data_IF_207336949741
#
_entry.id   IF_207336949741
#
_cell.length_a   1.000
_cell.length_b   1.000
_cell.length_c   1.000
_cell.angle_alpha   90.00
_cell.angle_beta   90.00
_cell.angle_gamma   90.00
#
_symmetry.space_group_name_H-M   'P 1'
#
loop_
_entity.id
_entity.type
_entity.pdbx_description
1 polymer ?
#
# COMPACT_ATOMS: atom_id res chain seq x y z
N UNK A 1 -16.52 48.08 -20.23
CA UNK A 1 -16.58 47.18 -19.86
C UNK A 1 -17.14 45.68 -20.41
N UNK A 2 -15.68 45.24 -20.66
CA UNK A 2 -16.25 43.86 -21.65
C UNK A 2 -16.43 42.59 -20.82
N UNK A 3 -17.23 42.32 -20.62
CA UNK A 3 -17.68 40.97 -20.43
C UNK A 3 -17.24 39.67 -20.78
N UNK A 4 -16.21 38.88 -20.58
CA UNK A 4 -15.70 37.65 -21.19
C UNK A 4 -17.72 37.00 -20.78
N UNK A 5 -18.00 36.21 -22.05
CA UNK A 5 -19.28 35.17 -21.57
C UNK A 5 -18.64 33.85 -21.43
N UNK A 6 -18.84 33.32 -20.24
CA UNK A 6 -18.34 32.07 -20.02
C UNK A 6 -19.40 30.97 -20.30
N UNK A 7 -18.93 31.18 -22.03
CA UNK A 7 -19.85 29.62 -22.59
C UNK A 7 -18.09 28.66 -22.54
N UNK A 8 -18.12 28.15 -21.56
CA UNK A 8 -16.92 26.41 -21.50
C UNK A 8 -17.97 25.77 -22.06
N UNK A 9 -17.98 25.41 -23.29
CA UNK A 9 -18.38 24.21 -24.15
C UNK A 9 -17.99 22.97 -22.76
N UNK A 10 -19.12 22.20 -22.19
CA UNK A 10 -18.65 20.78 -21.62
C UNK A 10 -17.88 20.10 -23.33
N UNK A 11 -16.51 19.81 -22.78
CA UNK A 11 -16.53 18.52 -23.53
C UNK A 11 -16.64 17.30 -22.69
N UNK A 12 -17.84 16.78 -23.31
CA UNK A 12 -17.98 15.88 -22.48
C UNK A 12 -17.10 14.72 -22.87
N UNK A 13 -15.78 14.50 -22.15
CA UNK A 13 -15.26 13.40 -21.63
C UNK A 13 -15.75 12.32 -21.96
N UNK A 14 -16.42 11.26 -22.96
CA UNK A 14 -17.00 9.96 -22.82
C UNK A 14 -15.10 9.38 -22.91
N UNK A 15 -14.78 9.33 -21.88
CA UNK A 15 -13.48 8.43 -21.33
C UNK A 15 -13.75 7.82 -19.69
N UNK A 16 -13.83 6.35 -19.96
CA UNK A 16 -14.03 5.76 -18.27
C UNK A 16 -12.75 6.04 -17.98
N UNK A 17 -12.14 7.25 -17.14
CA UNK A 17 -10.81 6.69 -16.56
C UNK A 17 -10.52 5.63 -15.83
N UNK A 18 -11.13 5.14 -15.05
CA UNK A 18 -11.46 4.30 -13.73
C UNK A 18 -10.69 3.00 -15.42
N UNK A 19 -11.45 2.47 -16.08
CA UNK A 19 -11.35 1.65 -16.71
C UNK A 19 -9.39 2.01 -17.67
N UNK A 20 -9.57 2.92 -18.35
CA UNK A 20 -8.23 3.48 -18.47
C UNK A 20 -7.28 3.07 -17.35
N UNK A 21 -7.26 3.63 -16.08
CA UNK A 21 -6.29 3.28 -15.04
C UNK A 21 -6.32 1.72 -14.97
N UNK A 22 -7.49 0.69 -14.85
CA UNK A 22 -7.67 -0.71 -14.64
C UNK A 22 -6.36 -1.69 -15.95
N UNK A 23 -6.96 -0.95 -17.16
CA UNK A 23 -6.12 -1.12 -18.04
C UNK A 23 -4.54 -1.04 -18.37
N UNK A 24 -4.44 0.20 -18.08
CA UNK A 24 -2.99 0.84 -17.68
C UNK A 24 -2.10 -0.52 -16.64
N UNK A 25 -2.60 -0.96 -15.50
CA UNK A 25 -1.82 -1.47 -14.35
C UNK A 25 -2.32 -3.24 -14.58
N UNK A 26 -3.38 -3.53 -15.76
CA UNK A 26 -3.24 -5.09 -16.52
C UNK A 26 -2.07 -4.87 -17.27
N UNK A 27 -1.83 -3.64 -17.93
CA UNK A 27 -0.46 -3.92 -18.75
C UNK A 27 0.87 -3.89 -18.28
N UNK A 28 0.64 -3.20 -17.06
CA UNK A 28 2.04 -3.70 -16.04
C UNK A 28 2.69 -4.78 -15.76
N UNK A 29 1.34 -5.65 -14.98
CA UNK A 29 1.27 -6.90 -14.76
C UNK A 29 1.66 -7.91 -15.78
N UNK A 30 1.01 -7.93 -16.87
CA UNK A 30 1.01 -8.59 -18.08
C UNK A 30 2.64 -8.80 -18.46
N UNK A 31 3.16 -7.03 -18.75
CA UNK A 31 4.53 -6.81 -19.09
C UNK A 31 5.71 -7.51 -18.11
N UNK A 32 5.28 -7.11 -16.92
CA UNK A 32 6.06 -7.66 -15.11
C UNK A 32 6.10 -9.03 -15.60
N UNK A 33 5.09 -9.44 -15.61
CA UNK A 33 4.99 -11.25 -15.28
C UNK A 33 5.44 -11.96 -17.25
N UNK A 34 5.31 -11.48 -17.84
CA UNK A 34 5.88 -12.04 -19.25
C UNK A 34 7.87 -11.72 -19.21
N UNK A 35 8.31 -11.07 -18.26
CA UNK A 35 9.75 -11.26 -17.79
C UNK A 35 9.80 -12.01 -16.26
N UNK A 36 8.93 -11.97 -15.74
CA UNK A 36 8.95 -13.15 -14.64
C UNK A 36 7.38 -13.61 -13.54
N UNK A 37 7.34 -14.46 -13.86
CA UNK A 37 5.99 -15.02 -13.85
C UNK A 37 5.48 -14.92 -11.97
N UNK A 38 6.32 -14.86 -11.60
CA UNK A 38 6.40 -14.73 -9.80
C UNK A 38 6.72 -13.29 -9.40
N UNK A 39 6.44 -11.85 -10.12
CA UNK A 39 6.19 -10.56 -10.05
C UNK A 39 5.41 -10.40 -9.29
N UNK A 40 5.01 -9.88 -8.66
CA UNK A 40 3.85 -9.26 -7.39
C UNK A 40 3.65 -7.44 -7.54
N UNK A 41 2.26 -7.42 -8.09
CA UNK A 41 1.42 -5.73 -8.58
C UNK A 41 0.39 -5.58 -7.11
N UNK A 42 1.29 -5.03 -6.83
CA UNK A 42 0.55 -3.93 -5.19
C UNK A 42 0.75 -2.68 -5.86
N UNK A 43 -0.95 -1.66 -6.16
CA UNK A 43 -1.23 -0.64 -6.33
C UNK A 43 -1.20 -0.28 -4.88
N UNK A 44 -1.22 1.05 -4.68
CA UNK A 44 -1.68 2.02 -3.51
C UNK A 44 -2.99 2.77 -3.83
N UNK A 45 -3.77 2.89 -2.77
CA UNK A 45 -4.72 3.67 -2.80
C UNK A 45 -5.42 3.12 -4.15
N UNK A 46 -6.75 4.20 -4.42
CA UNK A 46 -7.52 4.14 -5.61
C UNK A 46 -8.41 3.00 -5.41
N UNK A 47 -8.93 2.63 -4.30
CA UNK A 47 -9.42 1.40 -4.13
C UNK A 47 -10.53 1.57 -4.73
N UNK A 48 -11.22 2.36 -5.67
CA UNK A 48 -12.89 2.37 -6.54
C UNK A 48 -12.60 1.59 -7.86
N UNK A 49 -11.57 1.44 -8.29
CA UNK A 49 -11.13 0.66 -9.23
C UNK A 49 -11.10 -1.05 -9.03
N UNK A 50 -11.44 -1.49 -7.95
CA UNK A 50 -11.67 -2.76 -7.48
C UNK A 50 -13.12 -3.01 -7.90
N UNK A 51 -14.00 -2.02 -8.21
CA UNK A 51 -15.77 -2.29 -8.61
C UNK A 51 -15.47 -2.18 -9.56
N UNK A 52 -16.81 -2.76 -10.85
CA UNK A 52 -16.65 -1.95 -12.50
C UNK A 52 -17.28 -1.11 -12.74
N UNK A 53 -18.25 -0.08 -11.51
CA UNK A 53 -18.92 1.40 -11.56
C UNK A 53 -18.20 2.24 -10.85
N UNK A 54 -17.07 1.33 -9.65
CA UNK A 54 -16.48 2.34 -8.81
C UNK A 54 -17.23 2.73 -7.60
N UNK A 55 -18.23 1.97 -7.40
CA UNK A 55 -19.46 2.09 -6.09
C UNK A 55 -18.59 1.26 -5.19
N UNK A 56 -19.18 1.21 -3.85
CA UNK A 56 -19.05 -0.12 -2.56
C UNK A 56 -19.39 -0.96 -3.12
N UNK A 57 -20.83 -1.02 -3.55
CA UNK A 57 -21.93 -2.11 -3.30
C UNK A 57 -21.67 -2.52 -4.96
N UNK A 58 -20.69 -1.99 -6.12
CA UNK A 58 -20.56 -2.49 -7.41
C UNK A 58 -19.92 -3.42 -7.78
N UNK A 59 -20.43 -4.06 -8.55
CA UNK A 59 -19.75 -5.64 -9.27
C UNK A 59 -18.11 -5.40 -8.92
N UNK A 60 -17.06 -6.40 -8.29
CA UNK A 60 -16.37 -6.83 -8.52
C UNK A 60 -15.66 -6.70 -10.08
N UNK A 61 -14.01 -5.87 -10.21
CA UNK A 61 -14.06 -6.09 -11.43
C UNK A 61 -12.68 -7.05 -11.21
N UNK A 62 -12.92 -8.36 -12.03
CA UNK A 62 -12.16 -10.04 -11.65
C UNK A 62 -10.91 -9.72 -12.56
N UNK A 63 -11.20 -8.90 -13.44
CA UNK A 63 -10.08 -8.63 -14.45
C UNK A 63 -8.91 -7.82 -13.89
N UNK A 64 -9.57 -6.85 -13.11
CA UNK A 64 -8.02 -5.98 -12.32
C UNK A 64 -7.63 -6.77 -11.42
N UNK A 65 -8.92 -7.20 -10.63
CA UNK A 65 -7.95 -8.15 -9.45
C UNK A 65 -7.35 -9.08 -9.60
N UNK A 66 -7.52 -10.01 -10.78
CA UNK A 66 -6.71 -10.97 -11.15
C UNK A 66 -5.11 -10.41 -11.44
N UNK A 67 -5.39 -9.53 -12.26
CA UNK A 67 -4.03 -8.75 -12.18
C UNK A 67 -3.04 -8.45 -11.28
N UNK A 68 -3.74 -8.47 -10.23
CA UNK A 68 -3.03 -7.72 -8.63
C UNK A 68 -2.83 -8.77 -7.61
N UNK A 69 -1.85 -8.87 -6.82
CA UNK A 69 -2.16 -9.87 -5.87
C UNK A 69 -2.11 -8.89 -4.72
N UNK A 70 -2.22 -7.78 -4.50
CA UNK A 70 -2.33 -7.08 -3.02
C UNK A 70 -2.89 -5.94 -3.86
N UNK A 71 -3.26 -4.90 -2.50
CA UNK A 71 -3.42 -3.71 -2.65
C UNK A 71 -2.77 -2.30 -1.33
N UNK A 72 -2.61 -1.84 -1.37
CA UNK A 72 -1.95 -0.98 -0.21
C UNK A 72 -2.34 0.41 0.18
N UNK A 73 -2.94 0.24 1.47
CA UNK A 73 -4.33 1.26 1.75
C UNK A 73 -3.47 2.20 2.85
N UNK A 74 -2.89 3.46 2.72
CA UNK A 74 -2.39 4.30 4.32
C UNK A 74 -3.59 5.06 4.91
N UNK A 75 -3.51 5.50 5.75
CA UNK A 75 -4.29 5.65 6.70
C UNK A 75 -5.89 5.72 6.91
N UNK A 76 -5.89 3.91 7.13
CA UNK A 76 -7.21 3.75 7.55
C UNK A 76 -7.75 3.53 8.65
N UNK A 77 -7.44 3.38 9.88
CA UNK A 77 -7.86 3.87 11.23
C UNK A 77 -6.94 4.65 11.90
N UNK A 78 -5.86 5.20 11.62
CA UNK A 78 -5.15 6.78 12.00
C UNK A 78 -4.55 6.81 11.03
N UNK A 79 -4.20 8.29 10.70
CA UNK A 79 -3.97 9.16 10.18
C UNK A 79 -4.50 9.89 8.82
N UNK A 80 -5.74 9.62 8.75
CA UNK A 80 -6.47 10.67 7.20
C UNK A 80 -6.42 11.81 6.99
N UNK A 81 -6.87 12.45 8.37
CA UNK A 81 -6.99 13.92 8.62
C UNK A 81 -5.84 14.99 9.14
N UNK A 82 -5.11 13.71 10.16
CA UNK A 82 -3.98 14.21 10.43
C UNK A 82 -3.65 12.86 11.34
N UNK A 83 -2.07 13.24 11.48
CA UNK A 83 -1.01 11.59 12.14
C UNK A 83 -1.38 12.14 13.82
N UNK A 84 -1.84 10.52 13.82
CA UNK A 84 -2.14 9.71 14.92
C UNK A 84 -3.76 10.14 15.55
N UNK A 85 -4.90 10.72 14.96
CA UNK A 85 -6.29 10.93 15.18
C UNK A 85 -6.71 9.83 14.08
N UNK A 86 -7.76 9.29 14.72
CA UNK A 86 -8.72 8.44 14.20
C UNK A 86 -9.00 8.68 12.82
N UNK A 87 -9.24 8.09 11.29
CA UNK A 87 -10.12 8.03 10.83
C UNK A 87 -11.53 8.34 10.93
N UNK A 88 -11.72 9.82 10.08
CA UNK A 88 -13.38 9.53 10.62
C UNK A 88 -14.26 8.61 9.54
N UNK A 89 -15.31 8.15 10.77
CA UNK A 89 -15.98 6.51 10.48
C UNK A 89 -16.60 6.59 9.38
N UNK A 90 -17.11 7.69 8.69
CA UNK A 90 -16.99 7.73 7.05
C UNK A 90 -16.24 6.97 5.97
N UNK A 91 -15.29 7.74 6.48
CA UNK A 91 -14.19 7.23 5.29
C UNK A 91 -13.64 6.07 5.66
N UNK A 92 -13.56 5.58 6.72
CA UNK A 92 -13.06 4.33 7.12
C UNK A 92 -13.94 3.13 6.46
N UNK A 93 -15.61 3.38 6.58
CA UNK A 93 -16.43 2.55 6.56
C UNK A 93 -16.35 2.51 4.84
N UNK A 94 -16.04 3.72 4.29
CA UNK A 94 -16.02 4.05 2.94
C UNK A 94 -14.96 3.19 2.09
N UNK A 95 -13.83 3.10 2.77
CA UNK A 95 -12.28 2.29 2.38
C UNK A 95 -12.58 1.06 2.73
N UNK A 96 -13.03 0.52 3.53
CA UNK A 96 -13.13 -1.08 4.32
C UNK A 96 -14.12 -1.91 3.09
N UNK A 97 -14.99 -1.07 2.94
CA UNK A 97 -16.03 -1.82 1.83
C UNK A 97 -14.65 -2.27 0.36
N UNK A 98 -14.13 -1.45 -0.13
CA UNK A 98 -13.07 -1.77 -0.91
C UNK A 98 -12.44 -2.82 -0.58
N UNK A 99 -11.92 -2.78 0.10
CA UNK A 99 -10.92 -3.41 0.78
C UNK A 99 -11.24 -4.94 1.26
N UNK A 100 -12.40 -4.84 1.47
CA UNK A 100 -13.59 -6.43 2.12
C UNK A 100 -13.69 -6.91 0.89
N UNK A 101 -13.49 -6.24 -0.74
CA UNK A 101 -13.82 -7.01 -1.72
C UNK A 101 -12.33 -7.56 -2.22
N UNK A 102 -11.20 -6.85 -2.20
CA UNK A 102 -9.61 -7.47 -2.41
C UNK A 102 -9.77 -8.53 -1.85
N UNK A 103 -9.71 -8.87 -0.54
CA UNK A 103 -9.46 -9.94 0.66
C UNK A 103 -10.49 -11.21 0.08
N UNK A 104 -11.87 -11.11 -0.35
CA UNK A 104 -12.88 -11.78 -0.74
C UNK A 104 -12.66 -12.68 -2.43
N UNK A 105 -11.56 -11.96 -3.18
CA UNK A 105 -11.36 -12.41 -4.24
C UNK A 105 -9.65 -12.42 -4.10
N UNK A 106 -8.70 -12.74 -3.47
CA UNK A 106 -7.78 -13.51 -2.88
C UNK A 106 -7.05 -12.43 -3.31
N UNK A 107 -7.17 -11.16 -2.89
CA UNK A 107 -5.91 -10.02 -3.33
C UNK A 107 -5.60 -9.12 -1.86
N UNK A 108 -4.09 -9.54 -1.27
CA UNK A 108 -4.07 -9.30 0.17
C UNK A 108 -4.26 -7.41 0.04
N UNK A 109 -4.60 -7.23 1.36
CA UNK A 109 -4.73 -6.07 1.55
C UNK A 109 -3.64 -5.12 2.88
N UNK A 110 -2.64 -4.04 2.29
CA UNK A 110 -1.64 -3.81 3.45
C UNK A 110 -2.02 -2.61 3.66
N UNK A 111 -2.62 -2.55 4.69
CA UNK A 111 -2.90 -0.92 5.52
C UNK A 111 -1.41 -0.29 6.09
N UNK A 112 -1.51 1.25 5.89
CA UNK A 112 -0.57 1.79 6.81
C UNK A 112 -1.22 2.96 7.26
N UNK A 113 -1.18 2.65 8.86
CA UNK A 113 -1.74 3.81 10.01
C UNK A 113 -0.34 4.85 10.06
N UNK A 114 -0.62 5.76 10.24
CA UNK A 114 0.25 6.82 10.83
C UNK A 114 -0.38 7.10 11.97
N UNK A 115 0.38 6.92 12.95
CA UNK A 115 0.37 6.88 14.67
C UNK A 115 1.77 6.24 15.34
N UNK A 116 1.32 6.91 16.54
CA UNK A 116 3.01 7.26 17.47
C UNK A 116 2.39 6.29 18.46
N UNK A 117 1.25 6.98 19.11
CA UNK A 117 0.72 6.74 20.41
C UNK A 117 0.71 5.18 20.66
N UNK A 118 1.15 4.48 21.46
CA UNK A 118 1.64 2.69 21.47
C UNK A 118 -0.06 2.39 21.83
N UNK A 119 -0.89 2.71 22.26
CA UNK A 119 -2.31 2.07 22.36
C UNK A 119 -3.07 2.53 21.15
N UNK A 120 -2.58 3.18 20.30
CA UNK A 120 -3.35 3.23 18.90
C UNK A 120 -2.35 2.71 17.81
N UNK A 121 -1.45 2.12 17.91
CA UNK A 121 -0.57 1.62 16.93
C UNK A 121 -1.41 -0.04 17.47
N UNK A 122 -1.36 -0.36 19.09
CA UNK A 122 -2.05 -1.31 19.28
C UNK A 122 -3.32 -1.72 18.47
N UNK A 123 -4.12 -0.73 18.58
CA UNK A 123 -5.20 -0.66 18.00
C UNK A 123 -5.69 -1.01 16.74
N UNK A 124 -4.83 -0.33 15.83
CA UNK A 124 -4.92 -0.56 14.37
C UNK A 124 -3.95 -1.93 14.12
N UNK A 125 -3.20 -2.55 14.88
CA UNK A 125 -2.77 -3.75 14.15
C UNK A 125 -3.99 -4.77 14.69
N UNK A 126 -4.58 -4.58 15.61
CA UNK A 126 -5.68 -5.30 16.11
C UNK A 126 -6.68 -5.30 15.27
N UNK A 127 -7.79 -4.41 14.83
CA UNK A 127 -8.49 -3.73 13.94
C UNK A 127 -8.36 -4.25 12.62
N UNK A 128 -7.13 -4.34 11.85
CA UNK A 128 -6.22 -5.06 10.96
C UNK A 128 -6.86 -6.01 10.66
N UNK A 129 -5.81 -6.40 11.57
CA UNK A 129 -5.70 -8.00 11.97
C UNK A 129 -7.01 -8.83 11.97
N UNK A 130 -8.24 -8.32 12.51
CA UNK A 130 -9.28 -8.49 12.51
C UNK A 130 -10.38 -8.82 11.22
N UNK A 131 -9.72 -7.80 10.29
CA UNK A 131 -10.27 -7.86 9.51
C UNK A 131 -9.42 -8.98 8.15
N UNK A 132 -8.18 -9.45 8.81
CA UNK A 132 -6.84 -10.25 8.16
C UNK A 132 -6.28 -9.25 6.89
N UNK A 133 -6.23 -7.82 7.16
CA UNK A 133 -5.28 -7.37 6.86
C UNK A 133 -3.81 -7.58 7.34
N UNK A 134 -2.78 -7.26 6.53
CA UNK A 134 -1.31 -6.93 6.89
C UNK A 134 -1.44 -5.49 6.99
N UNK A 135 -1.03 -5.47 8.53
CA UNK A 135 -1.07 -3.78 8.98
C UNK A 135 0.32 -3.36 8.98
N UNK A 136 0.87 -2.10 9.41
CA UNK A 136 2.12 -1.11 9.42
C UNK A 136 1.43 0.01 9.80
N UNK A 137 1.71 0.19 11.51
CA UNK A 137 2.04 1.51 12.21
C UNK A 137 3.18 2.24 11.88
N UNK A 138 3.04 3.52 11.12
CA UNK A 138 3.79 4.06 10.75
C UNK A 138 4.33 5.47 12.12
N UNK A 139 4.94 5.56 12.64
CA UNK A 139 5.52 6.83 13.56
C UNK A 139 5.48 8.06 12.98
N UNK A 140 5.95 7.95 11.83
CA UNK A 140 6.06 9.08 11.24
C UNK A 140 5.64 9.37 9.70
N UNK A 141 4.94 10.07 9.14
CA UNK A 141 4.68 10.08 7.80
C UNK A 141 6.01 10.16 6.59
N UNK A 142 6.58 10.70 6.96
CA UNK A 142 7.80 10.76 6.05
C UNK A 142 8.56 9.01 6.22
N UNK A 143 8.24 8.03 6.29
CA UNK A 143 8.64 6.84 6.24
C UNK A 143 9.70 6.39 6.26
N UNK A 144 10.69 7.22 7.60
CA UNK A 144 11.58 7.35 7.09
C UNK A 144 12.67 6.75 8.46
N UNK A 145 12.31 6.18 9.27
CA UNK A 145 12.32 5.50 10.84
C UNK A 145 12.43 4.01 10.46
N UNK A 146 12.04 2.63 11.21
CA UNK A 146 12.26 1.45 11.16
C UNK A 146 11.50 1.96 13.07
N UNK A 147 10.15 1.11 13.23
CA UNK A 147 9.48 1.12 14.47
C UNK A 147 10.25 1.19 15.51
N UNK A 148 10.49 1.51 16.75
CA UNK A 148 10.86 1.01 18.04
C UNK A 148 9.89 0.43 19.22
N UNK A 149 8.80 0.70 18.52
CA UNK A 149 7.56 0.00 19.46
C UNK A 149 6.50 -0.87 17.94
N UNK A 150 6.16 -1.59 17.86
CA UNK A 150 6.90 -2.76 19.25
C UNK A 150 7.58 -3.19 18.82
N UNK A 151 8.30 -3.74 19.64
CA UNK A 151 10.03 -4.18 20.11
C UNK A 151 10.26 -5.52 18.91
N UNK A 152 9.31 -5.80 18.45
CA UNK A 152 9.68 -7.07 17.11
C UNK A 152 8.48 -6.71 16.28
N UNK A 153 8.19 -6.63 15.24
CA UNK A 153 7.15 -6.39 14.09
C UNK A 153 5.77 -7.28 14.99
N UNK A 154 4.65 -6.57 14.46
CA UNK A 154 3.34 -6.90 14.79
C UNK A 154 3.13 -8.56 13.26
N UNK A 155 2.91 -9.49 14.51
CA UNK A 155 2.69 -10.88 13.89
C UNK A 155 4.32 -11.50 13.39
N UNK A 156 5.31 -10.80 14.02
CA UNK A 156 6.83 -11.77 13.89
C UNK A 156 6.79 -12.96 13.90
N UNK A 157 7.36 -13.87 12.92
CA UNK A 157 7.56 -15.09 12.79
C UNK A 157 8.57 -15.38 12.16
N UNK A 158 9.43 -16.70 12.41
CA UNK A 158 10.33 -17.48 11.37
C UNK A 158 10.44 -18.19 10.56
N UNK A 159 9.08 -18.10 9.77
CA UNK A 159 8.86 -19.20 8.26
C UNK A 159 9.94 -18.18 7.14
N UNK A 160 10.53 -18.59 6.25
CA UNK A 160 10.96 -18.24 5.16
C UNK A 160 9.49 -18.24 4.45
N UNK A 161 9.66 -16.76 3.86
CA UNK A 161 8.55 -16.11 3.68
C UNK A 161 9.02 -16.22 1.68
N UNK A 162 8.10 -16.58 1.08
CA UNK A 162 8.45 -17.00 -0.52
C UNK A 162 7.11 -16.42 -1.38
N UNK A 163 6.15 -16.34 -1.02
CA UNK A 163 5.29 -15.77 -1.39
C UNK A 163 4.85 -14.61 -0.16
N UNK A 164 3.46 -13.42 -1.08
CA UNK A 164 2.50 -12.37 -0.77
C UNK A 164 1.62 -13.46 0.40
N UNK A 165 1.09 -14.51 0.08
CA UNK A 165 0.22 -14.80 1.09
C UNK A 165 0.40 -15.47 2.30
N UNK A 166 1.94 -15.65 2.03
CA UNK A 166 2.56 -16.51 3.67
C UNK A 166 3.01 -15.06 4.40
N UNK A 167 3.27 -14.05 3.69
CA UNK A 167 3.30 -13.02 4.84
C UNK A 167 2.29 -12.37 5.50
N UNK A 168 3.05 -11.94 7.42
CA UNK A 168 2.31 -11.26 7.85
C UNK A 168 2.73 -10.08 8.58
N UNK A 169 3.34 -9.47 8.53
CA UNK A 169 3.89 -8.26 8.97
C UNK A 169 5.14 -7.45 7.63
N UNK A 170 4.71 -6.24 7.55
CA UNK A 170 5.62 -5.46 6.61
C UNK A 170 6.10 -4.22 6.85
N UNK A 171 7.82 -3.96 6.72
CA UNK A 171 8.10 -2.40 7.16
C UNK A 171 7.85 -1.94 5.58
N UNK A 172 7.33 -0.32 6.11
CA UNK A 172 7.41 0.58 4.96
C UNK A 172 8.19 1.60 5.36
N UNK A 173 9.40 1.67 4.47
CA UNK A 173 10.27 2.60 4.42
C UNK A 173 10.79 2.81 2.99
N UNK A 174 10.21 4.02 2.57
CA UNK A 174 10.70 4.74 1.33
C UNK A 174 11.26 5.84 1.43
N UNK A 175 11.85 6.26 3.04
CA UNK A 175 12.80 7.79 2.89
C UNK A 175 13.69 7.19 3.34
N UNK A 176 15.04 7.15 2.88
CA UNK A 176 16.20 6.47 3.29
C UNK A 176 17.42 7.60 3.74
N UNK A 177 16.58 8.57 4.22
CA UNK A 177 17.24 10.30 4.81
C UNK A 177 18.54 10.50 5.62
N UNK A 178 17.60 8.87 6.40
CA UNK A 178 18.27 8.78 8.08
C UNK A 178 19.41 7.87 8.00
N UNK A 179 19.85 7.31 6.90
CA UNK A 179 21.08 6.39 6.59
C UNK A 179 21.61 6.85 5.57
N UNK A 180 23.25 7.06 5.57
CA UNK A 180 24.39 7.40 5.66
C UNK A 180 24.96 6.42 4.28
N UNK A 181 24.49 5.47 3.75
CA UNK A 181 24.58 4.44 3.00
C UNK A 181 23.59 3.13 2.59
N UNK A 182 23.73 2.85 1.77
CA UNK A 182 22.89 1.74 0.79
C UNK A 182 23.57 0.42 1.92
N UNK A 183 24.94 0.25 2.44
CA UNK A 183 24.44 -1.05 3.23
C UNK A 183 24.11 -0.22 4.65
N UNK A 184 24.37 0.78 5.13
CA UNK A 184 23.71 1.24 6.05
C UNK A 184 21.86 0.88 6.49
N UNK A 185 21.44 1.32 5.28
CA UNK A 185 19.91 0.96 5.17
C UNK A 185 19.77 -0.97 5.06
N UNK A 186 20.61 -1.50 4.12
CA UNK A 186 20.49 -3.12 4.30
C UNK A 186 20.78 -3.37 5.92
N UNK A 187 21.89 -3.06 6.66
CA UNK A 187 22.29 -3.84 7.52
C UNK A 187 21.20 -3.55 8.65
N UNK A 188 20.47 -2.71 8.68
CA UNK A 188 19.25 -1.87 10.08
C UNK A 188 17.89 -2.76 9.54
N UNK A 189 18.01 -2.51 8.21
CA UNK A 189 16.65 -3.88 7.42
C UNK A 189 16.30 -4.94 7.86
N UNK A 190 18.06 -5.85 8.10
CA UNK A 190 18.26 -7.00 8.13
C UNK A 190 18.55 -7.19 9.33
N UNK A 191 18.71 -6.30 10.11
CA UNK A 191 18.06 -6.37 11.95
C UNK A 191 17.14 -6.71 12.49
N UNK A 192 15.86 -6.82 11.47
CA UNK A 192 14.67 -6.40 11.76
C UNK A 192 14.54 -7.98 11.11
N UNK A 193 12.73 -8.55 11.57
CA UNK A 193 12.43 -9.61 11.10
C UNK A 193 10.87 -8.98 10.13
N UNK A 194 11.21 -8.50 9.19
CA UNK A 194 9.74 -8.13 8.40
C UNK A 194 10.09 -8.93 7.50
N UNK A 195 8.14 -9.50 7.17
CA UNK A 195 8.23 -10.53 5.69
C UNK A 195 8.13 -10.13 4.77
N UNK A 196 7.86 -8.46 4.67
CA UNK A 196 7.62 -7.57 2.91
C UNK A 196 8.75 -6.59 3.76
N UNK A 197 9.10 -6.15 2.39
CA UNK A 197 10.09 -4.77 2.37
C UNK A 197 9.80 -3.82 1.73
N UNK A 198 8.75 -2.89 1.83
CA UNK A 198 7.85 -1.46 0.81
C UNK A 198 9.08 -0.39 0.65
N UNK A 199 10.12 -0.38 -0.05
CA UNK A 199 10.74 0.74 -0.53
C UNK A 199 11.02 1.21 -1.92
N UNK A 200 11.71 2.34 -1.55
CA UNK A 200 11.75 3.24 -3.08
C UNK A 200 12.87 2.32 -3.67
N UNK A 201 13.23 2.56 -4.95
CA UNK A 201 14.24 1.48 -5.70
C UNK A 201 15.75 2.12 -5.57
N UNK A 202 15.67 3.36 -5.08
CA UNK A 202 16.92 4.31 -5.28
C UNK A 202 17.24 4.41 -4.06
N UNK A 203 18.02 4.61 -3.77
CA UNK A 203 18.90 5.45 -2.29
C UNK A 203 19.47 6.52 -3.27
N UNK A 204 19.41 7.85 -2.42
CA UNK A 204 19.76 9.50 -2.82
C UNK A 204 20.06 9.25 -5.02
N UNK A 205 19.25 9.21 -5.58
CA UNK A 205 18.89 9.00 -6.34
C UNK A 205 19.90 7.79 -7.39
N UNK A 206 20.46 6.96 -6.78
CA UNK A 206 21.14 5.84 -7.23
C UNK A 206 20.35 4.54 -6.75
N UNK A 207 19.97 4.11 -8.07
CA UNK A 207 19.54 2.20 -8.31
C UNK A 207 19.98 0.98 -7.52
N UNK A 208 19.63 0.56 -6.61
CA UNK A 208 19.68 -0.47 -5.93
C UNK A 208 20.23 -1.32 -6.72
N UNK A 209 21.20 -2.31 -6.68
CA UNK A 209 21.75 -3.16 -7.12
C UNK A 209 21.40 -4.61 -6.94
N UNK A 210 21.19 -5.69 -8.19
CA UNK A 210 20.40 -6.69 -7.66
C UNK A 210 21.45 -7.49 -6.48
N UNK A 211 23.01 -7.78 -6.40
CA UNK A 211 23.68 -8.13 -4.99
C UNK A 211 22.83 -6.99 -4.00
N UNK A 212 22.79 -6.25 -4.17
CA UNK A 212 22.38 -5.14 -2.80
C UNK A 212 21.21 -5.39 -2.41
N UNK A 213 19.82 -5.45 -3.18
CA UNK A 213 18.91 -6.36 -3.08
C UNK A 213 18.62 -7.54 -2.50
N UNK A 214 19.47 -8.17 -3.06
CA UNK A 214 19.64 -10.01 -2.13
C UNK A 214 20.04 -10.32 -0.97
N UNK A 215 20.56 -9.06 -0.56
CA UNK A 215 21.12 -8.61 1.00
C UNK A 215 19.83 -8.90 1.75
N UNK A 216 18.67 -7.88 1.52
CA UNK A 216 17.46 -7.46 2.31
C UNK A 216 16.26 -9.37 2.09
#
# INVERSE_FOLDING_TARGET
MFSCSDDEDEVSYNKDFKQEMRNFVIGISEYSRAIDSDFIIIPQNGQELVTVDGEENGLACVEYLSAIDGVGREDLYYGYDNDDIETPVADLNYMISFLDICENNDVEVLTTDYCWTHSKMDDSNTQNNAKNYISFAAPVRELNVIPDYPATPYNVNSNVITSLSEAKNFLYLINPENYTSKQAFITAVTATNYDILIMDCFFDDVLFTSAEVTQL
#
